data_IF_534922764931
#
_entry.id   IF_534922764931
#
_cell.length_a   1.000
_cell.length_b   1.000
_cell.length_c   1.000
_cell.angle_alpha   90.00
_cell.angle_beta   90.00
_cell.angle_gamma   90.00
#
_symmetry.space_group_name_H-M   'P 1'
#
loop_
_entity.id
_entity.type
_entity.pdbx_description
1 polymer ?
#
# COMPACT_ATOMS: atom_id res chain seq x y z
N UNK A 1 2.71 -24.63 -43.24
CA UNK A 1 2.82 -23.16 -42.51
C UNK A 1 1.74 -23.39 -41.17
N UNK A 2 2.51 -23.90 -40.06
CA UNK A 2 1.58 -24.14 -38.92
C UNK A 2 1.31 -22.65 -38.38
N UNK A 3 0.80 -22.09 -37.65
CA UNK A 3 0.23 -20.74 -37.61
C UNK A 3 0.46 -21.51 -35.69
N UNK A 4 1.39 -20.97 -35.33
CA UNK A 4 1.26 -21.03 -34.14
C UNK A 4 0.66 -19.71 -32.98
N UNK A 5 -0.09 -19.93 -32.53
CA UNK A 5 -1.18 -19.30 -31.76
C UNK A 5 -0.63 -19.13 -31.10
N UNK A 6 0.59 -18.06 -30.46
CA UNK A 6 1.19 -17.63 -29.07
C UNK A 6 -0.40 -17.71 -28.36
N UNK A 7 -1.29 -18.40 -27.55
CA UNK A 7 -1.73 -17.67 -25.96
C UNK A 7 -0.76 -16.54 -25.25
N UNK A 8 -1.07 -15.34 -25.28
CA UNK A 8 -0.85 -14.09 -24.39
C UNK A 8 -0.84 -14.71 -24.00
N UNK A 9 0.14 -15.31 -22.98
CA UNK A 9 0.59 -15.15 -21.33
C UNK A 9 0.87 -13.74 -21.01
N UNK A 10 -0.30 -13.59 -20.35
CA UNK A 10 -0.31 -12.48 -19.33
C UNK A 10 0.81 -12.00 -18.79
N UNK A 11 1.79 -10.91 -19.02
CA UNK A 11 2.75 -10.80 -18.45
C UNK A 11 2.54 -10.21 -16.87
N UNK A 12 3.02 -11.03 -15.88
CA UNK A 12 2.36 -10.28 -14.74
C UNK A 12 3.04 -9.14 -14.65
N UNK A 13 2.65 -8.19 -14.23
CA UNK A 13 3.76 -6.35 -14.43
C UNK A 13 4.14 -7.00 -12.51
N UNK A 14 4.84 -6.41 -12.15
CA UNK A 14 5.68 -6.48 -10.87
C UNK A 14 5.86 -5.07 -10.28
N UNK A 15 5.42 -4.71 -9.43
CA UNK A 15 5.75 -3.71 -8.86
C UNK A 15 6.87 -3.80 -7.70
N UNK A 16 8.02 -2.82 -7.96
CA UNK A 16 9.44 -2.76 -7.16
C UNK A 16 9.21 -1.60 -6.33
N UNK A 17 10.19 -1.62 -4.98
CA UNK A 17 10.33 -0.37 -4.01
C UNK A 17 10.76 0.38 -4.45
N UNK A 18 10.53 1.52 -4.90
CA UNK A 18 11.47 2.90 -4.89
C UNK A 18 11.89 3.38 -4.35
N UNK A 19 11.31 4.22 -3.27
CA UNK A 19 10.97 5.29 -2.32
C UNK A 19 10.67 4.79 -0.87
N UNK A 20 11.27 4.93 -0.20
CA UNK A 20 10.79 5.33 1.24
C UNK A 20 10.80 6.43 1.79
N UNK A 21 9.91 7.42 2.48
CA UNK A 21 10.11 8.77 2.82
C UNK A 21 9.35 8.74 3.76
N UNK A 22 10.03 9.33 4.93
CA UNK A 22 9.45 10.11 6.15
C UNK A 22 8.60 11.17 6.08
N UNK A 23 7.53 11.25 6.62
CA UNK A 23 6.24 12.56 6.50
C UNK A 23 6.71 13.04 7.64
N UNK A 24 7.11 14.75 7.25
CA UNK A 24 6.69 15.85 7.97
C UNK A 24 6.09 16.33 7.20
N UNK A 25 5.04 17.17 8.13
CA UNK A 25 3.88 18.10 8.08
C UNK A 25 4.30 19.08 7.13
N UNK A 26 5.85 19.77 6.74
CA UNK A 26 5.63 20.69 6.12
C UNK A 26 6.20 20.43 4.14
N UNK A 27 6.30 19.10 4.47
CA UNK A 27 7.18 18.48 3.15
C UNK A 27 6.38 17.85 1.94
N UNK A 28 5.96 18.34 0.88
CA UNK A 28 5.52 17.65 -0.56
C UNK A 28 6.35 16.16 -0.70
N UNK A 29 5.76 15.05 -1.05
CA UNK A 29 6.45 14.56 -1.00
C UNK A 29 5.84 13.80 -2.37
N UNK A 30 6.68 13.16 -3.24
CA UNK A 30 6.19 13.29 -4.44
C UNK A 30 6.92 11.59 -4.74
N UNK A 31 6.29 10.93 -5.45
CA UNK A 31 6.66 9.96 -5.97
C UNK A 31 7.00 9.78 -7.65
N UNK A 32 7.13 10.53 -8.09
CA UNK A 32 7.42 11.24 -9.55
C UNK A 32 7.08 12.68 -9.94
N UNK A 33 7.42 13.14 -11.13
CA UNK A 33 7.05 14.22 -11.52
C UNK A 33 5.81 15.11 -11.33
N UNK A 34 5.15 14.56 -11.48
CA UNK A 34 3.44 14.98 -11.89
C UNK A 34 2.61 14.25 -10.12
N UNK A 35 2.64 13.28 -9.60
CA UNK A 35 2.07 12.66 -8.49
C UNK A 35 2.80 13.31 -7.07
N UNK A 36 2.02 13.79 -6.22
CA UNK A 36 2.46 14.02 -5.07
C UNK A 36 1.63 14.09 -3.69
N UNK A 37 1.93 13.88 -2.42
CA UNK A 37 1.30 13.88 -1.72
C UNK A 37 1.57 15.27 -0.33
N UNK A 38 0.48 15.50 0.17
CA UNK A 38 0.85 16.62 1.26
C UNK A 38 0.00 15.82 2.63
N UNK A 39 0.67 16.68 3.69
CA UNK A 39 0.36 16.02 4.73
C UNK A 39 0.12 17.35 5.70
N UNK A 40 -1.17 17.71 6.48
CA UNK A 40 -1.43 18.79 6.70
C UNK A 40 -2.05 17.92 8.35
N UNK A 41 -2.31 18.97 9.30
CA UNK A 41 -2.90 17.88 10.69
C UNK A 41 -4.30 19.09 11.18
N UNK A 42 -4.50 19.22 11.94
CA UNK A 42 -6.02 19.65 12.77
C UNK A 42 -4.93 20.55 13.61
N UNK A 43 -5.79 21.71 14.21
CA UNK A 43 -5.48 22.63 15.00
C UNK A 43 -5.15 22.09 16.50
N UNK A 44 -5.63 21.04 17.21
CA UNK A 44 -5.52 20.23 17.89
C UNK A 44 -4.63 19.07 17.83
N UNK A 45 -3.99 18.93 16.97
CA UNK A 45 -3.20 17.86 16.45
C UNK A 45 -3.58 16.38 16.94
N UNK A 46 -4.69 16.31 16.62
CA UNK A 46 -5.61 14.79 16.78
C UNK A 46 -5.60 13.87 15.57
N UNK A 47 -5.50 14.99 14.24
CA UNK A 47 -5.68 13.93 13.02
C UNK A 47 -4.43 14.41 12.40
N UNK A 48 -3.87 13.89 11.63
CA UNK A 48 -3.03 13.98 10.61
C UNK A 48 -3.55 13.46 9.26
N UNK A 49 -3.71 14.50 8.40
CA UNK A 49 -4.54 14.26 6.73
C UNK A 49 -4.07 13.98 5.71
N UNK A 50 -3.74 13.20 5.22
CA UNK A 50 -3.24 12.99 3.53
C UNK A 50 -3.70 13.27 2.43
N UNK A 51 -3.53 14.29 1.73
CA UNK A 51 -4.03 14.98 0.18
C UNK A 51 -2.88 14.24 -0.61
N UNK A 52 -3.62 14.26 -2.01
CA UNK A 52 -3.33 13.71 -2.85
C UNK A 52 -3.27 14.69 -4.35
N UNK A 53 -2.30 15.14 -5.09
CA UNK A 53 -2.45 15.92 -6.16
C UNK A 53 -1.81 15.31 -7.45
N UNK A 54 -2.05 15.45 -8.64
CA UNK A 54 -1.38 15.49 -10.06
C UNK A 54 -1.25 16.74 -10.46
N UNK A 55 -0.22 16.68 -11.25
CA UNK A 55 0.43 18.13 -11.57
C UNK A 55 -0.62 18.62 -12.90
N UNK A 56 -1.44 17.73 -13.34
CA UNK A 56 -2.27 17.54 -14.84
C UNK A 56 -3.84 17.84 -13.94
N UNK A 57 -4.10 17.68 -12.73
CA UNK A 57 -5.32 18.07 -12.35
C UNK A 57 -5.64 19.21 -11.08
N UNK A 58 -4.29 20.32 -11.28
CA UNK A 58 -4.10 21.24 -10.42
C UNK A 58 -5.20 20.90 -9.21
N UNK A 59 -5.47 20.50 -8.72
CA UNK A 59 -6.75 20.82 -7.22
C UNK A 59 -5.93 19.38 -6.12
N UNK A 60 -5.69 19.60 -5.31
CA UNK A 60 -5.26 19.15 -3.84
C UNK A 60 -6.51 18.06 -3.45
N UNK A 61 -6.60 16.55 -3.05
CA UNK A 61 -7.68 16.13 -2.88
C UNK A 61 -7.16 15.57 -1.78
N UNK A 62 -8.48 15.90 -0.41
CA UNK A 62 -8.40 14.92 0.72
C UNK A 62 -8.16 13.09 0.42
N UNK A 63 -7.41 12.03 0.67
CA UNK A 63 -7.47 10.87 0.54
C UNK A 63 -7.88 10.08 1.66
N UNK A 64 -7.54 10.50 2.55
CA UNK A 64 -8.04 9.85 3.78
C UNK A 64 -7.12 10.35 5.25
N UNK A 65 -6.96 9.85 6.70
CA UNK A 65 -6.85 10.22 7.64
C UNK A 65 -6.46 9.35 8.78
N UNK A 66 -5.37 9.39 9.57
CA UNK A 66 -5.34 8.99 10.94
C UNK A 66 -5.52 9.47 11.75
N UNK A 67 -5.11 8.75 12.96
CA UNK A 67 -4.98 9.52 14.45
C UNK A 67 -3.19 10.16 14.08
N UNK A 68 -3.30 11.66 15.04
CA UNK A 68 -1.73 12.54 14.69
C UNK A 68 -0.49 11.94 15.16
N UNK A 69 -1.27 10.94 16.46
CA UNK A 69 -0.09 10.47 17.56
C UNK A 69 0.57 8.73 16.76
N UNK A 70 1.26 8.46 15.61
CA UNK A 70 1.88 7.94 15.48
C UNK A 70 3.31 8.00 15.85
N UNK A 71 4.23 6.96 16.40
CA UNK A 71 5.43 7.21 16.63
C UNK A 71 6.35 7.57 15.42
N UNK A 72 5.92 6.63 14.16
CA UNK A 72 6.65 7.04 13.24
C UNK A 72 5.27 6.62 11.71
N UNK A 73 5.67 7.77 10.99
CA UNK A 73 5.02 7.65 9.60
C UNK A 73 5.49 7.87 8.27
N UNK A 74 5.40 6.95 7.53
CA UNK A 74 6.19 6.48 5.89
C UNK A 74 5.24 6.83 4.93
N UNK A 75 5.87 6.96 3.64
CA UNK A 75 5.00 6.55 2.47
C UNK A 75 6.29 5.56 1.95
N UNK A 76 6.00 4.75 1.37
CA UNK A 76 6.80 3.71 0.62
C UNK A 76 5.56 3.25 -0.93
N UNK A 77 6.79 3.91 -1.53
CA UNK A 77 6.09 3.92 -3.30
C UNK A 77 6.79 2.24 -4.33
N UNK A 78 5.82 2.14 -4.48
CA UNK A 78 6.28 0.45 -5.63
C UNK A 78 5.93 0.90 -7.00
N UNK A 79 6.70 1.14 -7.77
CA UNK A 79 6.66 1.33 -9.05
C UNK A 79 6.44 -0.01 -10.29
N UNK A 80 5.53 0.09 -11.10
CA UNK A 80 5.24 -0.79 -11.97
C UNK A 80 6.54 -0.94 -13.00
N UNK A 81 6.89 -2.20 -13.36
CA UNK A 81 7.88 -2.15 -14.29
C UNK A 81 7.93 -1.37 -15.88
N UNK A 82 6.73 -1.10 -15.94
CA UNK A 82 6.07 -0.30 -17.19
C UNK A 82 6.33 1.16 -17.01
N UNK A 83 6.99 1.60 -15.57
CA UNK A 83 6.52 2.71 -14.81
C UNK A 83 5.13 3.55 -14.63
N UNK A 84 4.19 2.80 -15.63
CA UNK A 84 2.60 4.02 -15.39
C UNK A 84 1.75 4.23 -14.41
N UNK A 85 2.22 2.70 -13.43
CA UNK A 85 1.32 2.93 -12.52
C UNK A 85 2.54 2.85 -11.17
N UNK A 86 1.80 2.70 -9.55
CA UNK A 86 2.08 2.96 -8.79
C UNK A 86 1.30 2.15 -7.86
N UNK A 87 1.85 1.29 -6.54
CA UNK A 87 1.26 1.34 -5.06
C UNK A 87 2.12 2.24 -3.99
N UNK A 88 0.97 2.62 -3.06
CA UNK A 88 1.81 3.36 -2.38
C UNK A 88 1.24 2.74 -1.40
N UNK A 89 2.01 2.43 0.12
CA UNK A 89 1.81 2.18 1.21
C UNK A 89 2.03 3.47 2.11
N UNK A 90 1.25 3.64 2.99
CA UNK A 90 1.11 4.80 3.95
C UNK A 90 1.35 3.93 5.24
N UNK A 91 2.57 3.90 5.58
CA UNK A 91 2.67 2.80 6.96
C UNK A 91 2.92 4.08 8.51
N UNK A 92 1.51 3.82 9.19
CA UNK A 92 1.46 4.61 10.63
C UNK A 92 1.40 3.46 11.85
N UNK A 93 2.79 4.00 12.74
CA UNK A 93 3.57 2.67 13.97
C UNK A 93 2.52 3.45 15.14
N UNK A 94 1.69 2.26 15.58
CA UNK A 94 0.92 2.87 16.98
C UNK A 94 1.60 2.20 17.94
N UNK A 95 1.63 2.25 19.20
CA UNK A 95 2.61 1.28 20.22
C UNK A 95 2.05 -0.44 20.00
N UNK A 96 0.94 -0.91 19.55
CA UNK A 96 0.41 -2.24 19.58
C UNK A 96 0.60 -3.05 17.64
N UNK A 97 0.59 -1.84 17.04
CA UNK A 97 0.40 -2.68 15.22
C UNK A 97 0.67 -1.46 15.15
N UNK A 98 1.28 -1.56 13.21
CA UNK A 98 1.42 -1.05 12.28
C UNK A 98 -0.25 -1.21 11.76
N UNK A 99 -0.21 0.19 10.92
CA UNK A 99 -0.87 0.40 10.21
C UNK A 99 -0.82 0.93 9.07
N UNK A 100 -1.44 0.12 8.30
CA UNK A 100 -1.20 0.48 6.96
C UNK A 100 -2.30 0.78 5.63
N UNK A 101 -2.38 2.15 4.49
CA UNK A 101 -3.10 2.53 3.86
C UNK A 101 -2.65 2.13 2.22
N UNK A 102 -3.21 1.30 1.70
CA UNK A 102 -3.07 1.10 0.41
C UNK A 102 -4.03 1.82 -0.42
N UNK A 103 -2.72 2.19 -1.66
CA UNK A 103 -3.33 3.56 -3.09
C UNK A 103 -2.84 2.56 -4.39
N UNK A 104 -3.46 2.63 -5.16
CA UNK A 104 -3.15 2.34 -6.77
C UNK A 104 -3.31 3.61 -6.91
N UNK A 105 -1.85 4.10 -7.93
CA UNK A 105 -2.37 5.03 -8.94
C UNK A 105 -1.93 4.88 -10.35
N UNK A 106 -2.70 5.23 -11.52
CA UNK A 106 -2.66 4.98 -12.67
C UNK A 106 -3.14 6.60 -13.26
N UNK A 107 -2.60 7.02 -14.55
CA UNK A 107 -2.84 8.01 -15.04
C UNK A 107 -3.31 9.03 -13.94
N UNK A 108 -2.80 9.68 -13.25
CA UNK A 108 -2.77 10.89 -12.38
C UNK A 108 -4.13 10.80 -11.02
N UNK A 109 -4.68 9.33 -11.25
CA UNK A 109 -5.92 8.95 -10.79
C UNK A 109 -5.63 7.84 -9.21
N UNK A 110 -5.74 8.25 -8.23
CA UNK A 110 -5.72 7.58 -7.46
C UNK A 110 -6.45 6.79 -6.50
N UNK A 111 -7.06 5.57 -6.15
CA UNK A 111 -7.79 4.99 -5.70
C UNK A 111 -6.93 4.54 -4.41
N UNK A 112 -8.07 4.17 -3.27
CA UNK A 112 -7.53 3.51 -2.16
C UNK A 112 -7.93 1.91 -1.97
N UNK A 113 -6.72 0.75 -2.48
CA UNK A 113 -6.66 -0.19 -1.95
C UNK A 113 -7.60 -0.91 -0.93
N UNK A 114 -7.05 -0.25 0.44
CA UNK A 114 -7.99 -0.59 1.78
C UNK A 114 -6.46 -0.05 2.69
N UNK A 115 -7.07 -0.90 3.99
CA UNK A 115 -6.74 -0.78 5.16
C UNK A 115 -6.10 -2.21 5.47
N UNK A 116 -4.15 -2.60 6.06
CA UNK A 116 -4.07 -3.51 6.33
C UNK A 116 -3.73 -3.29 7.95
N UNK A 117 -4.34 -4.53 8.36
CA UNK A 117 -3.42 -4.83 9.88
C UNK A 117 -2.76 -5.57 9.61
N UNK A 118 -1.10 -6.17 9.52
CA UNK A 118 -0.58 -6.30 9.26
C UNK A 118 0.83 -6.30 10.00
N UNK A 119 1.42 -6.93 10.38
CA UNK A 119 2.37 -7.04 11.10
C UNK A 119 3.71 -8.32 10.92
N UNK A 120 4.88 -8.15 11.09
CA UNK A 120 5.70 -9.44 11.86
C UNK A 120 5.37 -9.95 13.28
N UNK A 121 5.37 -11.46 13.23
CA UNK A 121 5.83 -12.12 14.20
C UNK A 121 6.58 -11.68 15.27
N UNK A 122 5.98 -11.35 16.74
CA UNK A 122 6.64 -10.44 17.90
C UNK A 122 8.05 -11.33 17.93
N UNK A 123 8.97 -11.02 18.02
CA UNK A 123 9.96 -11.56 18.72
C UNK A 123 10.27 -11.06 20.23
N UNK A 124 10.28 -9.94 20.44
CA UNK A 124 10.81 -9.47 21.43
C UNK A 124 9.04 -8.48 22.39
N UNK A 125 8.33 -8.12 21.62
CA UNK A 125 6.67 -8.13 21.64
C UNK A 125 6.70 -6.35 22.06
N UNK A 126 7.84 -5.50 22.07
CA UNK A 126 7.92 -4.16 22.01
C UNK A 126 7.35 -3.35 21.28
N UNK A 127 7.38 -3.43 20.32
CA UNK A 127 6.66 -3.28 18.79
C UNK A 127 6.18 -3.95 17.80
N UNK A 128 5.59 -4.02 16.70
CA UNK A 128 4.83 -4.44 15.97
C UNK A 128 5.53 -4.10 14.71
N UNK A 129 6.55 -5.04 13.64
CA UNK A 129 7.09 -4.00 12.34
C UNK A 129 6.10 -4.66 11.34
N UNK A 130 6.28 -3.38 10.19
CA UNK A 130 5.50 -4.36 8.97
C UNK A 130 6.09 -4.78 8.22
N UNK A 131 6.21 -5.57 7.49
CA UNK A 131 7.30 -6.32 7.11
C UNK A 131 7.34 -5.52 5.27
N UNK A 132 8.11 -4.34 4.98
CA UNK A 132 8.01 -3.74 3.90
C UNK A 132 9.24 -3.92 3.11
N UNK A 133 10.09 -4.86 3.53
CA UNK A 133 11.17 -5.23 2.62
C UNK A 133 10.61 -6.74 1.84
N UNK A 134 9.72 -7.26 2.59
CA UNK A 134 9.57 -8.68 2.29
C UNK A 134 8.13 -8.99 1.81
N UNK A 135 7.51 -7.65 0.54
CA UNK A 135 6.67 -7.87 0.52
C UNK A 135 6.62 -8.23 -0.99
N UNK A 136 6.06 -8.52 -2.20
CA UNK A 136 5.60 -9.00 -3.34
C UNK A 136 4.56 -8.23 -3.51
N UNK A 137 4.36 -7.20 -4.76
CA UNK A 137 2.82 -6.80 -6.04
C UNK A 137 3.40 -7.20 -6.95
N UNK A 138 2.20 -7.78 -7.32
CA UNK A 138 2.04 -7.77 -8.76
C UNK A 138 0.92 -7.65 -9.48
N UNK A 139 0.88 -7.31 -10.80
CA UNK A 139 -0.30 -7.16 -11.55
C UNK A 139 -0.52 -8.60 -12.33
N UNK A 140 -1.69 -9.05 -12.22
CA UNK A 140 -2.24 -10.14 -13.18
C UNK A 140 -3.46 -9.59 -13.55
N UNK A 141 -3.42 -8.87 -15.22
CA UNK A 141 -4.73 -8.08 -15.52
C UNK A 141 -5.43 -6.84 -14.72
N UNK A 142 -6.80 -7.70 -14.06
CA UNK A 142 -6.95 -6.01 -13.18
C UNK A 142 -6.86 -6.57 -11.94
N UNK A 143 -6.08 -7.35 -11.58
CA UNK A 143 -5.61 -7.84 -10.39
C UNK A 143 -4.23 -7.17 -9.33
N UNK A 144 -4.47 -6.75 -8.84
CA UNK A 144 -3.19 -5.94 -7.83
C UNK A 144 -3.06 -6.83 -6.67
N UNK A 145 -1.83 -8.12 -6.65
CA UNK A 145 -1.78 -9.14 -5.70
C UNK A 145 -0.69 -8.88 -4.38
N UNK A 146 -0.98 -8.50 -3.64
CA UNK A 146 -0.01 -8.30 -2.55
C UNK A 146 0.35 -9.29 -1.90
N UNK A 147 1.60 -10.06 -1.66
CA UNK A 147 1.84 -10.94 -0.74
C UNK A 147 3.12 -10.81 0.37
N UNK A 148 3.64 -11.47 1.25
CA UNK A 148 4.56 -11.69 1.74
C UNK A 148 5.03 -12.47 2.08
N UNK A 149 6.57 -12.35 1.71
CA UNK A 149 7.72 -13.33 1.95
C UNK A 149 8.26 -13.91 3.18
N UNK A 150 7.59 -13.29 3.83
CA UNK A 150 8.23 -14.16 5.31
C UNK A 150 6.38 -14.43 5.79
N UNK A 151 6.28 -15.03 7.28
CA UNK A 151 5.72 -15.27 7.55
C UNK A 151 5.20 -14.03 8.44
N UNK A 152 3.39 -13.90 8.80
CA UNK A 152 3.03 -12.61 8.96
C UNK A 152 1.44 -12.63 9.91
N UNK A 153 1.51 -12.03 10.99
CA UNK A 153 0.14 -11.88 12.04
C UNK A 153 -0.51 -10.87 10.68
N UNK A 154 -1.91 -11.26 10.56
CA UNK A 154 -2.76 -10.19 10.27
C UNK A 154 -3.91 -10.26 11.16
N UNK A 155 -4.67 -9.49 10.96
CA UNK A 155 -5.99 -9.08 12.10
C UNK A 155 -6.99 -8.40 10.60
N UNK A 156 -8.22 -9.47 10.19
CA UNK A 156 -8.95 -8.89 9.37
C UNK A 156 -10.22 -7.79 9.89
N UNK A 157 -10.23 -6.73 9.53
CA UNK A 157 -11.11 -5.70 10.20
C UNK A 157 -12.76 -6.00 10.68
N UNK A 158 -13.04 -6.97 10.61
CA UNK A 158 -14.05 -7.77 11.17
C UNK A 158 -13.84 -8.91 12.09
N UNK A 159 -12.78 -9.35 12.44
CA UNK A 159 -12.26 -10.26 13.75
C UNK A 159 -11.22 -9.39 14.16
N UNK A 160 -11.43 -10.05 16.07
CA UNK A 160 -10.92 -9.71 16.82
C UNK A 160 -9.80 -10.02 17.54
N UNK A 161 -9.54 -11.29 16.32
CA UNK A 161 -7.93 -12.08 16.59
C UNK A 161 -7.01 -11.72 15.84
N UNK A 162 -5.97 -12.14 15.87
CA UNK A 162 -5.11 -12.10 15.59
C UNK A 162 -4.55 -13.36 14.98
N UNK A 163 -4.40 -13.63 13.51
CA UNK A 163 -3.90 -14.39 12.92
C UNK A 163 -2.47 -14.81 12.30
N UNK A 164 -2.19 -15.87 12.78
CA UNK A 164 -0.96 -16.49 11.99
C UNK A 164 -0.79 -16.78 11.14
N UNK A 165 -0.08 -16.18 9.46
CA UNK A 165 0.07 -16.73 8.22
C UNK A 165 1.52 -17.24 7.81
N UNK A 166 1.59 -18.43 7.08
CA UNK A 166 2.96 -18.51 6.56
C UNK A 166 3.50 -17.45 5.59
N UNK A 167 4.68 -17.60 5.47
CA UNK A 167 4.85 -17.08 3.68
C UNK A 167 4.60 -17.59 3.11
N UNK A 168 3.91 -16.10 2.33
CA UNK A 168 2.97 -16.96 0.47
C UNK A 168 1.87 -17.30 1.13
N UNK A 169 1.32 -16.96 1.56
CA UNK A 169 0.26 -17.90 2.51
C UNK A 169 -1.14 -16.98 2.30
N UNK A 170 -0.77 -15.82 3.23
CA UNK A 170 -1.56 -14.17 2.80
C UNK A 170 -1.58 -13.67 1.25
N UNK A 171 -2.79 -13.08 1.20
CA UNK A 171 -2.50 -12.74 -0.73
C UNK A 171 -3.81 -11.61 -0.43
N UNK A 172 -3.37 -10.14 -0.95
CA UNK A 172 -4.37 -9.37 -0.50
C UNK A 172 -4.69 -8.62 -1.73
N UNK A 173 -5.97 -9.27 -2.49
CA UNK A 173 -6.27 -9.02 -3.58
C UNK A 173 -7.09 -8.02 -4.33
N UNK A 174 -6.43 -7.14 -4.84
CA UNK A 174 -7.92 -5.93 -5.13
C UNK A 174 -7.75 -5.71 -6.96
N UNK A 175 -9.37 -5.42 -7.09
CA UNK A 175 -9.09 -6.03 -8.58
C UNK A 175 -9.50 -4.18 -9.23
N UNK A 176 -8.91 -3.29 -9.80
CA UNK A 176 -9.03 -2.03 -10.19
C UNK A 176 -10.24 -1.83 -10.82
N UNK A 177 -10.72 -2.75 -11.53
CA UNK A 177 -12.43 -2.57 -12.33
C UNK A 177 -13.50 -2.42 -11.19
N UNK A 178 -13.18 -3.10 -10.62
CA UNK A 178 -14.46 -3.12 -9.31
C UNK A 178 -14.50 -2.22 -7.56
N UNK A 179 -12.87 -2.23 -7.57
CA UNK A 179 -12.40 -1.52 -6.44
C UNK A 179 -13.02 -2.20 -5.02
N UNK A 180 -12.44 -3.99 -5.64
CA UNK A 180 -12.46 -4.13 -4.35
C UNK A 180 -12.07 -5.28 -3.59
N UNK A 181 -11.55 -5.32 -2.47
CA UNK A 181 -10.86 -5.95 -1.95
C UNK A 181 -10.65 -7.21 -1.44
N UNK A 182 -10.16 -8.37 -1.58
CA UNK A 182 -10.50 -9.53 -1.48
C UNK A 182 -9.06 -10.08 -0.49
N UNK A 183 -9.61 -11.02 0.01
CA UNK A 183 -7.85 -11.92 1.32
C UNK A 183 -8.39 -13.47 1.12
N UNK A 184 -7.28 -13.82 0.76
CA UNK A 184 -6.96 -15.45 0.00
C UNK A 184 -5.83 -15.72 1.26
N UNK A 185 -5.69 -17.07 1.76
CA UNK A 185 -5.48 -17.41 3.08
C UNK A 185 -5.20 -18.51 2.30
N UNK A 186 -4.72 -19.28 1.20
CA UNK A 186 -4.20 -20.28 0.52
C UNK A 186 -2.84 -20.45 -0.64
#
# INVERSE_FOLDING_TARGET
MLAFVSCGGHSNLEFKLQNSFQIKLQNQICINTKDCFYFSTDSSLYQLFMYYSNAEWEKKKLIDKVDFSPYKSKIHSFQSQSNESYVVLWETEYEIYPLIYAYYITEGKIVKIGEFLISLPCQTCESLEYPIKDIRILQNGKDIIISFLKDVNFKPRNDNDWKLYKAGVLKCIFNTETNELKYNYR
#
